data_IF_623731485108
#
_entry.id   IF_623731485108
#
_cell.length_a   1.000
_cell.length_b   1.000
_cell.length_c   1.000
_cell.angle_alpha   90.00
_cell.angle_beta   90.00
_cell.angle_gamma   90.00
#
_symmetry.space_group_name_H-M   'P 1'
#
loop_
_entity.id
_entity.type
_entity.pdbx_description
1 polymer ?
#
# COMPACT_ATOMS: atom_id res chain seq x y z
N UNK A 1 3.65 -4.01 -22.54
CA UNK A 1 3.17 -4.21 -21.64
C UNK A 1 2.03 -3.78 -21.22
N UNK A 2 1.40 -3.05 -21.94
CA UNK A 2 0.12 -2.36 -21.61
C UNK A 2 -0.90 -4.08 -21.38
N UNK A 3 -0.74 -4.51 -22.27
CA UNK A 3 -1.34 -5.62 -22.39
C UNK A 3 -1.32 -7.00 -21.11
N UNK A 4 -0.14 -6.52 -20.79
CA UNK A 4 0.31 -7.28 -19.27
C UNK A 4 -0.73 -6.70 -18.19
N UNK A 5 -0.52 -5.52 -18.14
CA UNK A 5 -0.96 -4.70 -17.17
C UNK A 5 -2.78 -4.74 -17.13
N UNK A 6 -3.28 -4.67 -18.39
CA UNK A 6 -4.18 -5.38 -18.58
C UNK A 6 -4.99 -6.00 -17.86
N UNK A 7 -4.38 -7.30 -18.58
CA UNK A 7 -4.51 -8.91 -17.69
C UNK A 7 -4.80 -8.70 -16.42
N UNK A 8 -3.64 -8.59 -16.22
CA UNK A 8 -3.27 -8.58 -14.79
C UNK A 8 -4.68 -7.84 -13.55
N UNK A 9 -5.15 -6.36 -14.12
CA UNK A 9 -6.22 -6.17 -13.44
C UNK A 9 -7.33 -6.68 -13.76
N UNK A 10 -7.83 -7.00 -14.52
CA UNK A 10 -9.15 -8.20 -14.85
C UNK A 10 -8.82 -9.21 -14.15
N UNK A 11 -7.73 -10.20 -13.89
CA UNK A 11 -7.10 -11.22 -12.99
C UNK A 11 -7.78 -11.01 -11.68
N UNK A 12 -7.16 -9.75 -11.20
CA UNK A 12 -7.26 -9.92 -9.96
C UNK A 12 -8.72 -9.00 -9.18
N UNK A 13 -9.37 -8.32 -10.65
CA UNK A 13 -11.07 -8.23 -10.09
C UNK A 13 -11.52 -9.65 -10.23
N UNK A 14 -11.30 -10.34 -11.26
CA UNK A 14 -12.06 -11.94 -11.33
C UNK A 14 -11.60 -12.70 -9.83
N UNK A 15 -10.21 -12.16 -9.24
CA UNK A 15 -10.06 -13.15 -8.10
C UNK A 15 -10.33 -12.69 -6.90
N UNK A 16 -11.23 -11.39 -7.06
CA UNK A 16 -11.78 -10.69 -5.43
C UNK A 16 -12.84 -10.43 -5.52
N UNK A 17 -13.66 -10.86 -7.07
CA UNK A 17 -14.78 -11.42 -7.27
C UNK A 17 -15.08 -13.05 -6.84
N UNK A 18 -14.29 -14.03 -7.15
CA UNK A 18 -14.56 -15.33 -6.37
C UNK A 18 -14.02 -15.42 -4.86
N UNK A 19 -13.28 -14.46 -4.59
CA UNK A 19 -13.16 -14.72 -2.99
C UNK A 19 -14.72 -13.66 -1.92
N UNK A 20 -15.09 -13.01 -2.39
CA UNK A 20 -16.18 -12.44 -2.47
C UNK A 20 -17.48 -13.64 -2.30
N UNK A 21 -17.57 -14.60 -3.26
CA UNK A 21 -18.67 -14.65 -3.42
C UNK A 21 -18.15 -16.30 -2.39
N UNK A 22 -17.13 -16.61 -2.38
CA UNK A 22 -16.58 -18.36 -1.25
C UNK A 22 -16.46 -18.00 0.34
N UNK A 23 -16.33 -16.86 0.04
CA UNK A 23 -15.93 -16.56 1.90
C UNK A 23 -17.73 -15.80 2.77
N UNK A 24 -18.28 -15.41 1.65
CA UNK A 24 -19.44 -14.38 2.01
C UNK A 24 -18.60 -13.06 2.39
N UNK A 25 -20.04 -11.96 2.54
CA UNK A 25 -20.00 -10.49 2.49
C UNK A 25 -19.14 -10.34 4.16
N UNK A 26 -19.32 -10.97 5.33
CA UNK A 26 -19.09 -10.45 6.38
C UNK A 26 -18.03 -11.03 7.31
N UNK A 27 -18.06 -12.61 7.01
CA UNK A 27 -16.00 -13.18 7.34
C UNK A 27 -15.62 -12.12 6.72
N UNK A 28 -15.57 -11.84 5.35
CA UNK A 28 -14.73 -11.20 4.34
C UNK A 28 -13.90 -9.71 4.71
N UNK A 29 -14.11 -9.21 5.59
CA UNK A 29 -13.85 -7.99 6.26
C UNK A 29 -12.84 -8.35 7.89
N UNK A 30 -13.16 -9.40 7.82
CA UNK A 30 -12.25 -9.82 9.22
C UNK A 30 -10.77 -10.52 9.03
N UNK A 31 -10.54 -10.64 7.96
CA UNK A 31 -9.25 -11.71 6.88
C UNK A 31 -8.42 -10.48 6.42
N UNK A 32 -7.00 -9.94 6.96
CA UNK A 32 -6.10 -9.37 6.49
C UNK A 32 -5.45 -9.64 5.35
N UNK A 33 -5.66 -11.23 5.05
CA UNK A 33 -4.96 -11.10 3.62
C UNK A 33 -6.29 -10.75 2.59
N UNK A 34 -7.44 -10.52 2.84
CA UNK A 34 -8.82 -10.53 2.12
C UNK A 34 -9.11 -9.10 2.30
N UNK A 35 -9.23 -8.37 2.95
CA UNK A 35 -9.17 -7.17 2.86
C UNK A 35 -7.36 -5.75 2.07
N UNK A 36 -6.52 -6.84 2.59
CA UNK A 36 -5.21 -6.48 1.89
C UNK A 36 -5.50 -6.71 -0.25
N UNK A 37 -6.27 -7.86 -0.50
CA UNK A 37 -6.64 -8.15 -1.40
C UNK A 37 -7.37 -7.01 -2.41
N UNK A 38 -8.30 -6.40 -1.65
CA UNK A 38 -9.56 -5.88 -2.06
C UNK A 38 -9.01 -4.32 -2.02
N UNK A 39 -7.85 -3.82 -0.85
CA UNK A 39 -7.46 -2.89 -1.51
C UNK A 39 -6.85 -2.98 -2.76
N UNK A 40 -5.96 -3.70 -3.19
CA UNK A 40 -4.66 -3.96 -4.27
C UNK A 40 -5.54 -3.65 -5.37
N UNK A 41 -6.99 -4.06 -4.94
CA UNK A 41 -8.36 -4.14 -6.42
C UNK A 41 -8.28 -2.21 -6.69
N UNK A 42 -8.90 -1.96 -5.49
CA UNK A 42 -9.48 -0.71 -5.46
C UNK A 42 -8.35 0.55 -5.87
N UNK A 43 -6.97 0.23 -5.55
CA UNK A 43 -5.41 1.24 -5.96
C UNK A 43 -5.78 0.99 -7.53
N UNK A 44 -5.30 -0.65 -7.63
CA UNK A 44 -5.57 -0.38 -9.54
C UNK A 44 -6.26 0.15 -10.01
N UNK A 45 -7.68 0.32 -9.59
CA UNK A 45 -8.61 1.12 -10.25
C UNK A 45 -8.59 2.58 -10.25
N UNK A 46 -8.16 2.94 -8.83
CA UNK A 46 -7.72 4.68 -9.02
C UNK A 46 -6.76 4.87 -9.84
N UNK A 47 -5.75 3.99 -10.08
CA UNK A 47 -4.14 4.42 -10.54
C UNK A 47 -4.48 4.38 -12.42
N UNK A 48 -5.25 3.49 -12.44
CA UNK A 48 -5.69 3.61 -13.74
C UNK A 48 -6.24 4.90 -14.24
N UNK A 49 -7.70 5.14 -13.55
CA UNK A 49 -8.21 6.36 -13.79
C UNK A 49 -7.33 7.60 -13.67
N UNK A 50 -6.34 7.73 -13.41
CA UNK A 50 -5.42 8.93 -12.59
C UNK A 50 -4.80 8.87 -13.67
N UNK A 51 -3.99 7.61 -14.15
CA UNK A 51 -3.15 7.57 -15.25
C UNK A 51 -4.29 8.09 -16.54
N UNK A 52 -5.16 7.91 -17.32
CA UNK A 52 -6.30 8.28 -18.53
C UNK A 52 -6.50 9.85 -17.95
N UNK A 53 -6.47 10.47 -17.12
CA UNK A 53 -6.93 11.87 -16.55
C UNK A 53 -5.81 12.51 -17.12
N UNK A 54 -4.94 12.14 -16.88
CA UNK A 54 -3.73 12.72 -16.72
C UNK A 54 -2.77 12.69 -18.13
N UNK A 55 -3.03 11.42 -19.24
CA UNK A 55 -2.91 11.55 -20.46
C UNK A 55 -3.30 12.07 -21.48
N UNK A 56 -4.82 12.40 -21.28
CA UNK A 56 -5.94 13.27 -21.83
C UNK A 56 -5.15 15.52 -21.40
N UNK A 57 -4.28 15.53 -20.61
CA UNK A 57 -4.06 16.79 -20.13
C UNK A 57 -2.78 17.01 -20.55
N UNK A 58 -1.94 16.39 -21.22
CA UNK A 58 -0.57 16.40 -21.48
C UNK A 58 -0.57 17.22 -23.06
N UNK A 59 -1.73 17.96 -23.77
CA UNK A 59 -1.17 18.85 -24.73
C UNK A 59 -1.70 20.59 -23.64
N UNK A 60 -1.71 20.34 -22.56
CA UNK A 60 -2.33 21.81 -21.79
C UNK A 60 -1.67 22.34 -20.90
N UNK A 61 -0.47 22.10 -20.61
CA UNK A 61 0.56 22.64 -19.88
C UNK A 61 2.02 22.70 -19.87
N UNK A 62 2.55 23.89 -20.83
CA UNK A 62 3.77 23.95 -21.10
C UNK A 62 4.06 25.32 -21.14
N UNK A 63 2.94 26.37 -20.00
CA UNK A 63 3.32 27.63 -19.48
C UNK A 63 2.45 27.71 -18.42
N UNK A 64 2.95 27.67 -16.98
CA UNK A 64 3.10 29.09 -16.30
C UNK A 64 4.42 29.13 -15.13
N UNK A 65 4.73 30.11 -15.09
CA UNK A 65 6.04 30.35 -14.31
C UNK A 65 4.68 31.08 -12.73
N UNK A 66 5.00 29.85 -11.69
CA UNK A 66 4.42 30.30 -10.50
C UNK A 66 4.64 29.13 -9.48
N UNK A 67 5.66 29.10 -8.83
CA UNK A 67 5.90 28.34 -7.91
C UNK A 67 4.54 28.74 -6.88
N UNK A 68 3.72 28.51 -5.83
CA UNK A 68 3.54 28.08 -4.68
C UNK A 68 1.90 27.51 -4.22
N UNK A 69 1.30 26.24 -5.38
CA UNK A 69 0.38 26.20 -4.72
C UNK A 69 0.24 24.37 -5.18
N UNK A 70 0.73 23.40 -5.40
CA UNK A 70 1.12 22.26 -5.05
C UNK A 70 1.95 21.21 -4.24
N UNK A 71 2.54 21.85 -3.26
CA UNK A 71 3.68 20.93 -2.20
C UNK A 71 2.22 19.55 -1.15
N UNK A 72 1.18 19.56 -2.01
CA UNK A 72 0.22 18.27 -1.48
C UNK A 72 0.29 17.50 -2.56
N UNK A 73 -0.04 18.09 -4.02
CA UNK A 73 -0.18 17.30 -5.21
C UNK A 73 0.95 16.21 -5.00
N UNK A 74 2.39 16.61 -4.97
CA UNK A 74 3.08 15.92 -5.99
C UNK A 74 4.34 14.85 -4.56
N UNK A 75 3.31 15.15 -3.30
CA UNK A 75 2.93 14.07 -2.54
C UNK A 75 2.65 12.81 -2.59
N UNK A 76 1.50 13.26 -2.73
CA UNK A 76 0.17 11.94 -3.40
C UNK A 76 0.99 10.93 -4.45
N UNK A 77 1.27 11.34 -5.82
CA UNK A 77 2.06 10.61 -6.58
C UNK A 77 3.34 9.49 -6.05
N UNK A 78 4.30 9.85 -5.00
CA UNK A 78 5.09 9.02 -4.25
C UNK A 78 4.56 7.80 -3.73
N UNK A 79 3.05 8.23 -3.36
CA UNK A 79 2.45 6.80 -2.58
C UNK A 79 1.56 6.10 -3.90
N UNK A 80 0.92 6.91 -4.35
CA UNK A 80 0.45 5.96 -5.51
C UNK A 80 1.88 4.75 -6.18
N UNK A 81 2.96 4.75 -6.00
CA UNK A 81 4.31 3.86 -6.34
C UNK A 81 4.06 2.98 -5.54
N UNK A 82 4.15 2.97 -4.52
CA UNK A 82 4.12 1.97 -3.06
C UNK A 82 2.69 0.99 -3.42
N UNK A 83 1.65 1.75 -4.28
CA UNK A 83 0.29 0.99 -4.11
C UNK A 83 0.93 -0.06 -4.75
N UNK A 84 1.99 0.23 -6.24
CA UNK A 84 2.22 -0.68 -7.54
C UNK A 84 3.10 -2.03 -6.41
N UNK A 85 3.80 -1.74 -5.87
CA UNK A 85 4.54 -2.32 -4.95
C UNK A 85 3.57 -3.43 -3.91
N UNK A 86 2.57 -2.97 -3.47
CA UNK A 86 1.44 -3.76 -2.94
C UNK A 86 1.23 -4.83 -4.00
N UNK A 87 0.56 -4.65 -5.02
CA UNK A 87 0.51 -5.29 -6.08
C UNK A 87 1.49 -6.45 -6.34
N UNK A 88 2.60 -6.03 -6.38
CA UNK A 88 4.04 -6.95 -6.45
C UNK A 88 4.10 -7.84 -5.10
N UNK A 89 3.20 -7.74 -3.93
CA UNK A 89 3.46 -8.34 -2.34
C UNK A 89 1.94 -9.52 -2.70
N UNK A 90 1.17 -9.31 -3.37
CA UNK A 90 -0.04 -9.92 -3.66
C UNK A 90 0.52 -11.17 -4.46
N UNK A 91 1.42 -10.72 -5.36
CA UNK A 91 1.92 -12.24 -6.16
C UNK A 91 3.16 -12.96 -5.54
N UNK A 92 3.37 -12.32 -4.49
CA UNK A 92 4.67 -12.84 -3.54
C UNK A 92 3.62 -13.50 -2.20
N UNK A 93 2.45 -13.06 -2.02
CA UNK A 93 1.75 -13.94 -0.99
C UNK A 93 0.83 -14.96 -1.98
N UNK A 94 1.03 -15.22 -3.04
CA UNK A 94 0.38 -16.31 -4.02
C UNK A 94 1.44 -17.50 -3.90
N UNK A 95 2.43 -17.31 -4.00
CA UNK A 95 3.34 -18.11 -3.26
C UNK A 95 3.37 -18.77 -2.18
N UNK A 96 3.20 -20.26 -1.99
CA UNK A 96 3.03 -20.70 -0.45
C UNK A 96 4.23 -20.43 0.38
N UNK A 97 5.28 -21.14 -0.03
CA UNK A 97 6.81 -20.19 0.32
C UNK A 97 6.63 -19.13 1.10
N UNK A 98 6.26 -17.97 0.37
CA UNK A 98 6.03 -16.98 0.88
C UNK A 98 5.73 -16.20 1.45
N UNK A 99 4.16 -16.50 1.35
CA UNK A 99 3.53 -16.68 2.06
C UNK A 99 3.27 -17.10 3.60
N UNK A 100 3.78 -18.00 4.05
CA UNK A 100 4.52 -18.62 5.08
C UNK A 100 5.80 -17.93 5.96
N UNK A 101 6.72 -17.65 4.95
CA UNK A 101 7.57 -16.29 5.59
C UNK A 101 7.06 -15.04 5.91
N UNK A 102 6.23 -14.05 5.15
CA UNK A 102 5.47 -13.16 5.12
C UNK A 102 5.03 -13.20 6.88
N UNK A 103 4.08 -14.38 7.07
CA UNK A 103 3.00 -14.56 8.31
C UNK A 103 3.88 -14.93 9.67
N UNK A 104 4.85 -15.64 9.33
CA UNK A 104 6.28 -15.88 10.44
C UNK A 104 6.72 -14.57 10.79
N UNK A 105 7.11 -13.28 9.50
CA UNK A 105 7.58 -12.45 10.11
C UNK A 105 6.88 -11.55 10.03
N UNK A 106 5.63 -11.51 10.29
CA UNK A 106 4.71 -10.42 11.10
C UNK A 106 4.42 -11.12 12.73
N UNK A 107 4.40 -12.31 12.67
CA UNK A 107 4.23 -13.08 14.42
C UNK A 107 5.50 -12.54 15.29
N UNK A 108 6.60 -12.66 14.45
CA UNK A 108 8.24 -12.26 14.65
C UNK A 108 8.26 -10.56 15.58
N UNK A 109 7.68 -9.68 14.43
CA UNK A 109 7.47 -8.74 14.76
C UNK A 109 6.64 -8.40 15.82
N UNK A 110 5.43 -9.19 15.86
CA UNK A 110 4.50 -8.59 16.42
C UNK A 110 5.06 -9.34 18.11
N UNK A 111 5.94 -10.26 18.32
CA UNK A 111 6.78 -11.02 19.61
C UNK A 111 7.76 -9.75 19.62
N UNK A 112 8.48 -9.00 19.06
CA UNK A 112 9.47 -8.33 18.70
C UNK A 112 8.71 -6.86 19.94
N UNK A 113 7.68 -6.91 19.60
CA UNK A 113 7.00 -5.25 19.78
C UNK A 113 7.07 -4.57 21.13
N UNK A 114 7.43 -6.23 21.88
CA UNK A 114 6.87 -5.30 23.60
C UNK A 114 8.97 -4.83 24.13
N UNK A 115 9.88 -5.52 22.97
CA UNK A 115 11.32 -5.04 23.10
C UNK A 115 10.86 -3.91 22.59
N UNK A 116 10.55 -3.73 21.47
CA UNK A 116 10.72 -2.28 20.33
C UNK A 116 9.82 -1.07 21.63
N UNK A 117 8.96 -1.50 22.54
CA UNK A 117 8.05 -0.82 23.09
C UNK A 117 9.47 -0.17 24.52
N UNK A 118 9.71 -0.90 24.99
CA UNK A 118 10.84 -0.42 25.91
C UNK A 118 11.87 0.26 26.23
N UNK A 119 12.46 -0.22 24.63
CA UNK A 119 13.08 0.25 24.10
C UNK A 119 13.01 2.06 23.67
N UNK A 120 12.27 2.10 23.31
CA UNK A 120 11.26 3.32 22.87
C UNK A 120 10.75 4.66 24.34
N UNK A 121 10.34 3.37 24.75
CA UNK A 121 10.26 3.91 26.21
C UNK A 121 11.78 4.77 27.05
N UNK A 122 12.75 3.66 27.03
CA UNK A 122 13.99 4.11 27.31
C UNK A 122 14.56 5.37 26.88
N UNK A 123 14.45 5.63 25.34
CA UNK A 123 14.97 6.61 24.29
C UNK A 123 14.28 8.04 24.51
N UNK A 124 12.74 7.82 25.16
CA UNK A 124 12.32 8.68 26.03
C UNK A 124 12.34 9.03 26.55
N UNK A 125 12.98 8.50 27.73
CA UNK A 125 13.40 9.22 29.09
C UNK A 125 14.93 9.92 28.55
N UNK A 126 15.43 9.16 28.03
CA UNK A 126 17.04 9.89 27.79
C UNK A 126 16.88 10.98 27.20
N UNK A 127 15.69 10.75 25.99
CA UNK A 127 15.85 12.28 25.13
C UNK A 127 15.03 13.76 26.31
N UNK A 128 14.06 12.94 27.40
CA UNK A 128 14.09 14.41 28.00
C UNK A 128 15.08 14.64 29.31
N UNK A 129 16.16 13.83 29.75
CA UNK A 129 17.17 13.85 30.26
C UNK A 129 18.01 15.16 29.54
N UNK A 130 18.12 14.62 28.31
CA UNK A 130 18.82 15.41 27.31
C UNK A 130 18.56 16.78 27.57
N UNK A 131 16.76 16.93 27.26
CA UNK A 131 16.59 18.41 27.16
C UNK A 131 16.50 19.45 28.57
N UNK A 132 16.67 18.40 29.54
CA UNK A 132 16.71 19.34 30.97
C UNK A 132 17.87 19.59 31.34
N UNK A 133 18.99 18.97 30.60
CA UNK A 133 20.53 19.39 30.81
C UNK A 133 21.38 20.35 29.98
N UNK A 134 20.81 20.43 28.94
CA UNK A 134 21.34 21.69 27.79
C UNK A 134 20.13 22.72 27.84
#
# INVERSE_FOLDING_TARGET
LEYSNLVLTELFTIELFCNIVGNGLAPFFTTVFNIFDTLVVITSQAESVVFLMRSSCTEADVADLSGRCATGDIANFSVLRLFRLLRFLKLAQALPGLRQIIVTLGKSVYSMANLLFILLLLMFIFALLGMEVW
#
